data_IF_565872019729
#
_entry.id   IF_565872019729
#
_cell.length_a   1.000
_cell.length_b   1.000
_cell.length_c   1.000
_cell.angle_alpha   90.00
_cell.angle_beta   90.00
_cell.angle_gamma   90.00
#
_symmetry.space_group_name_H-M   'P 1'
#
loop_
_entity.id
_entity.type
_entity.pdbx_description
1 polymer ?
#
# COMPACT_ATOMS: atom_id res chain seq x y z
N UNK A 1 -35.27 -35.59 59.94
CA UNK A 1 -34.71 -34.71 59.13
C UNK A 1 -32.84 -34.84 59.08
N UNK A 2 -32.82 -36.09 59.77
CA UNK A 2 -31.46 -36.60 60.04
C UNK A 2 -30.84 -37.56 59.02
N UNK A 3 -31.64 -38.40 58.03
CA UNK A 3 -31.28 -39.39 56.92
C UNK A 3 -30.70 -38.25 56.01
N UNK A 4 -31.79 -37.46 55.56
CA UNK A 4 -30.68 -36.21 54.82
C UNK A 4 -29.50 -35.92 54.71
N UNK A 5 -29.08 -35.31 56.16
CA UNK A 5 -27.97 -34.84 56.24
C UNK A 5 -27.13 -35.75 56.16
N UNK A 6 -27.19 -36.69 57.18
CA UNK A 6 -25.87 -38.03 56.55
C UNK A 6 -25.89 -38.42 55.09
N UNK A 7 -26.89 -38.45 54.37
CA UNK A 7 -26.38 -38.65 52.56
C UNK A 7 -25.74 -37.83 52.37
N UNK A 8 -26.31 -36.46 52.50
CA UNK A 8 -24.90 -35.28 51.66
C UNK A 8 -23.76 -35.35 53.02
N UNK A 9 -23.75 -35.91 53.83
CA UNK A 9 -21.85 -35.68 54.33
C UNK A 9 -21.44 -36.72 54.31
N UNK A 10 -21.74 -38.09 53.31
CA UNK A 10 -21.54 -39.19 52.72
C UNK A 10 -21.06 -39.02 51.51
N UNK A 11 -21.95 -38.32 50.50
CA UNK A 11 -21.19 -37.96 49.36
C UNK A 11 -20.10 -36.58 49.41
N UNK A 12 -20.52 -35.53 50.22
CA UNK A 12 -19.00 -34.89 50.37
C UNK A 12 -17.84 -35.05 50.65
N UNK A 13 -17.67 -36.31 51.94
CA UNK A 13 -16.89 -36.93 52.14
C UNK A 13 -15.97 -37.81 51.31
N UNK A 14 -16.92 -38.81 50.17
CA UNK A 14 -16.53 -39.30 49.15
C UNK A 14 -15.82 -38.21 48.03
N UNK A 15 -16.64 -37.28 47.70
CA UNK A 15 -16.40 -36.47 46.69
C UNK A 15 -14.43 -35.97 47.31
N UNK A 16 -13.78 -35.56 48.36
CA UNK A 16 -13.12 -35.10 48.90
C UNK A 16 -12.06 -36.21 48.54
N UNK A 17 -12.04 -37.33 48.58
CA UNK A 17 -11.00 -38.51 48.61
C UNK A 17 -11.00 -39.25 47.31
N UNK A 18 -10.88 -38.71 46.38
CA UNK A 18 -10.18 -38.67 44.96
C UNK A 18 -9.24 -37.71 44.87
N UNK A 19 -8.09 -38.42 45.64
CA UNK A 19 -6.54 -38.01 45.08
C UNK A 19 -6.37 -37.73 43.27
N UNK A 20 -6.67 -36.78 43.34
CA UNK A 20 -5.72 -36.19 41.68
C UNK A 20 -4.42 -36.46 42.19
N UNK A 21 -4.01 -37.88 41.54
CA UNK A 21 -2.48 -37.83 41.26
C UNK A 21 -1.76 -36.67 40.30
N UNK A 22 -1.45 -34.96 41.09
CA UNK A 22 -0.36 -34.61 40.76
C UNK A 22 0.50 -35.81 39.83
N UNK A 23 0.17 -35.78 38.54
CA UNK A 23 1.14 -36.15 37.35
C UNK A 23 1.59 -35.04 37.24
N UNK A 24 3.13 -34.47 37.45
CA UNK A 24 3.63 -33.89 37.02
C UNK A 24 3.26 -33.60 35.61
N UNK A 25 2.85 -32.36 34.88
CA UNK A 25 2.65 -32.31 33.33
C UNK A 25 3.80 -31.62 33.55
N UNK A 26 5.23 -32.89 32.89
CA UNK A 26 6.24 -32.34 32.65
C UNK A 26 6.13 -31.18 31.07
N UNK A 27 6.50 -30.35 31.47
CA UNK A 27 6.42 -29.23 30.60
C UNK A 27 7.55 -29.41 30.00
N UNK A 28 7.10 -30.76 28.32
CA UNK A 28 7.67 -30.58 27.29
C UNK A 28 7.12 -29.17 26.67
N UNK A 29 8.28 -27.95 26.89
CA UNK A 29 8.22 -26.86 25.82
C UNK A 29 7.49 -27.39 24.36
N UNK A 30 6.10 -26.65 24.56
CA UNK A 30 4.67 -26.86 23.72
C UNK A 30 5.69 -25.63 22.83
N UNK A 31 6.74 -26.50 21.71
CA UNK A 31 7.35 -25.04 21.04
C UNK A 31 6.05 -24.60 20.24
N UNK A 32 6.13 -23.12 20.52
CA UNK A 32 5.18 -22.25 21.13
C UNK A 32 5.06 -22.48 18.79
N UNK A 33 4.52 -23.37 18.33
CA UNK A 33 4.45 -23.36 16.28
C UNK A 33 3.77 -21.64 16.69
N UNK A 34 4.44 -20.77 16.06
CA UNK A 34 4.53 -19.15 15.31
C UNK A 34 2.88 -19.40 15.03
N UNK A 35 1.83 -18.59 15.72
CA UNK A 35 0.40 -19.22 14.73
C UNK A 35 0.57 -18.02 13.84
N UNK A 36 1.30 -18.08 13.57
CA UNK A 36 1.60 -17.01 12.18
C UNK A 36 1.94 -17.69 10.68
N UNK A 37 2.11 -18.49 10.34
CA UNK A 37 2.98 -19.47 9.14
C UNK A 37 2.83 -18.03 8.39
N UNK A 38 4.28 -17.68 8.47
CA UNK A 38 4.82 -16.48 7.18
C UNK A 38 4.97 -16.96 5.89
N UNK A 39 5.14 -18.66 5.65
CA UNK A 39 4.96 -18.97 4.69
C UNK A 39 4.04 -19.15 3.75
N UNK A 40 2.60 -19.07 4.56
CA UNK A 40 1.25 -19.26 4.09
C UNK A 40 1.00 -17.39 3.69
N UNK A 41 1.91 -16.32 4.15
CA UNK A 41 1.78 -15.03 3.95
C UNK A 41 2.27 -14.55 2.37
N UNK A 42 3.35 -15.19 2.91
CA UNK A 42 4.54 -15.36 1.02
C UNK A 42 3.59 -16.40 0.07
N UNK A 43 3.45 -17.39 0.62
CA UNK A 43 2.43 -18.16 -0.77
C UNK A 43 0.83 -17.07 -1.35
N UNK A 44 0.31 -16.43 -0.29
CA UNK A 44 -0.40 -15.73 -0.98
C UNK A 44 -0.26 -14.23 -1.28
N UNK A 45 0.72 -13.83 -1.28
CA UNK A 45 1.55 -12.62 -1.72
C UNK A 45 2.18 -13.48 -3.19
N UNK A 46 2.57 -14.12 -3.14
CA UNK A 46 3.39 -14.54 -4.81
C UNK A 46 2.28 -15.18 -5.35
N UNK A 47 1.26 -15.43 -4.80
CA UNK A 47 -0.48 -15.75 -5.70
C UNK A 47 -1.08 -14.86 -6.42
N UNK A 48 -1.21 -13.43 -5.54
CA UNK A 48 -1.41 -11.98 -5.52
C UNK A 48 -0.58 -11.47 -7.39
N UNK A 49 0.55 -11.51 -6.96
CA UNK A 49 1.79 -11.00 -7.60
C UNK A 49 1.41 -11.72 -9.16
N UNK A 50 1.23 -12.91 -9.39
CA UNK A 50 1.18 -13.91 -10.03
C UNK A 50 -0.58 -13.43 -10.89
N UNK A 51 -1.65 -13.40 -10.65
CA UNK A 51 -2.70 -12.78 -10.82
C UNK A 51 -2.26 -11.75 -11.74
N UNK A 52 -1.61 -10.77 -10.76
CA UNK A 52 -1.39 -9.11 -11.88
C UNK A 52 -0.30 -9.55 -13.00
N UNK A 53 0.29 -10.60 -13.08
CA UNK A 53 1.28 -10.67 -14.24
C UNK A 53 0.63 -11.43 -15.17
N UNK A 54 -0.62 -12.00 -15.05
CA UNK A 54 -1.62 -12.41 -16.25
C UNK A 54 -1.88 -11.20 -16.69
N UNK A 55 -2.54 -9.92 -16.48
CA UNK A 55 -2.65 -8.48 -16.93
C UNK A 55 -1.48 -8.18 -17.86
N UNK A 56 -0.61 -7.72 -16.95
CA UNK A 56 0.60 -7.10 -17.90
C UNK A 56 1.03 -8.20 -19.11
N UNK A 57 0.90 -9.01 -19.13
CA UNK A 57 1.44 -10.06 -20.13
C UNK A 57 0.56 -10.12 -20.84
N UNK A 58 -0.89 -10.40 -21.46
CA UNK A 58 -1.85 -10.30 -22.21
C UNK A 58 -1.69 -8.88 -23.09
N UNK A 59 -1.06 -7.75 -22.56
CA UNK A 59 -1.00 -6.39 -23.00
C UNK A 59 0.53 -5.83 -23.08
N UNK A 60 1.23 -6.45 -23.20
CA UNK A 60 2.91 -6.88 -23.30
C UNK A 60 3.71 -5.56 -22.71
N UNK A 61 3.01 -5.25 -21.51
CA UNK A 61 3.53 -4.58 -20.44
C UNK A 61 4.75 -4.33 -19.66
N UNK A 62 5.23 -5.68 -19.56
CA UNK A 62 7.05 -5.86 -19.08
C UNK A 62 7.68 -5.36 -20.38
N UNK A 63 7.24 -5.45 -21.35
CA UNK A 63 8.44 -5.21 -22.62
C UNK A 63 8.19 -3.81 -23.81
N UNK A 64 6.56 -3.12 -23.09
CA UNK A 64 6.15 -1.87 -23.96
C UNK A 64 6.05 -1.20 -22.55
N UNK A 65 6.10 0.54 -22.81
CA UNK A 65 4.83 1.20 -21.93
C UNK A 65 3.89 1.66 -22.32
N UNK A 66 3.32 0.60 -21.47
CA UNK A 66 1.72 0.42 -22.07
C UNK A 66 0.80 0.32 -20.72
N UNK A 67 1.82 0.61 -19.53
CA UNK A 67 0.99 0.51 -18.01
C UNK A 67 1.49 2.16 -17.31
N UNK A 68 0.71 2.94 -17.20
CA UNK A 68 0.67 4.12 -16.80
C UNK A 68 1.23 4.42 -14.99
N UNK A 69 0.28 3.17 -14.64
CA UNK A 69 0.47 2.85 -12.59
C UNK A 69 -0.02 1.84 -12.55
N UNK A 70 0.69 1.30 -11.68
CA UNK A 70 0.52 -0.09 -10.51
C UNK A 70 0.73 0.22 -9.41
N UNK A 71 -0.50 -0.52 -8.20
CA UNK A 71 -0.31 -1.09 -7.48
C UNK A 71 -0.92 -2.08 -6.90
N UNK A 72 -0.99 -2.60 -5.78
CA UNK A 72 -1.39 -3.91 -5.58
C UNK A 72 -1.93 -4.76 -6.25
N UNK A 73 -3.16 -3.96 -6.54
CA UNK A 73 -4.62 -4.89 -7.24
C UNK A 73 -4.76 -3.84 -8.30
N UNK A 74 -4.52 -3.18 -8.38
CA UNK A 74 -4.74 -2.05 -9.59
C UNK A 74 -3.83 -1.84 -10.86
N UNK A 75 -4.13 -1.35 -11.78
CA UNK A 75 -3.62 -0.81 -13.31
C UNK A 75 -3.88 0.27 -14.11
N UNK A 76 -3.28 1.00 -14.12
CA UNK A 76 -3.60 2.13 -14.94
C UNK A 76 -3.49 1.63 -16.07
N UNK A 77 -4.06 1.44 -17.46
CA UNK A 77 -3.88 1.38 -18.56
C UNK A 77 -4.72 2.01 -19.53
N UNK A 78 -4.03 2.22 -20.97
CA UNK A 78 -5.53 2.99 -22.11
C UNK A 78 -6.71 2.36 -22.03
N UNK A 79 -7.28 2.64 -22.49
CA UNK A 79 -8.78 2.12 -23.07
C UNK A 79 -8.42 1.21 -24.19
N UNK A 80 -7.51 1.50 -25.11
CA UNK A 80 -7.03 0.34 -26.13
C UNK A 80 -6.28 -1.31 -25.87
N UNK A 81 -5.67 -0.77 -24.31
CA UNK A 81 -5.47 -2.06 -23.46
C UNK A 81 -6.65 -3.19 -22.55
N UNK A 82 -7.24 -1.84 -22.45
CA UNK A 82 -8.60 -2.85 -21.54
C UNK A 82 -9.37 -3.85 -22.50
N UNK A 83 -9.67 -3.23 -23.79
CA UNK A 83 -10.20 -3.91 -25.00
C UNK A 83 -9.53 -5.31 -25.05
N UNK A 84 -8.00 -5.27 -24.94
CA UNK A 84 -7.31 -6.41 -25.16
C UNK A 84 -7.50 -7.49 -24.01
N UNK A 85 -7.33 -6.96 -22.89
CA UNK A 85 -7.95 -7.73 -21.42
C UNK A 85 -9.53 -8.47 -21.50
N UNK A 86 -10.11 -7.50 -22.18
CA UNK A 86 -11.66 -7.81 -22.29
C UNK A 86 -11.61 -9.33 -23.40
N UNK A 87 -11.03 -9.06 -24.46
CA UNK A 87 -10.90 -10.31 -25.55
C UNK A 87 -10.08 -11.36 -24.96
N UNK A 88 -9.17 -11.15 -23.81
CA UNK A 88 -8.26 -12.54 -23.60
C UNK A 88 -9.05 -13.14 -22.17
N UNK A 89 -10.31 -12.13 -21.80
CA UNK A 89 -11.08 -13.10 -21.18
C UNK A 89 -10.84 -13.03 -19.47
N UNK A 90 -9.78 -11.63 -19.38
CA UNK A 90 -9.48 -11.32 -18.46
C UNK A 90 -10.12 -9.99 -17.31
N UNK A 91 -11.65 -9.64 -17.71
CA UNK A 91 -12.10 -8.60 -17.24
C UNK A 91 -13.88 -9.40 -17.05
N UNK A 92 -13.96 -8.83 -15.99
CA UNK A 92 -15.69 -9.36 -15.43
C UNK A 92 -15.93 -8.39 -13.60
N UNK A 93 -17.01 -8.34 -14.00
CA UNK A 93 -17.46 -7.49 -12.52
C UNK A 93 -17.61 -8.15 -11.42
N UNK A 94 -17.76 -9.78 -11.39
CA UNK A 94 -18.82 -11.04 -10.67
C UNK A 94 -17.44 -11.98 -10.11
N UNK A 95 -16.57 -12.25 -11.31
CA UNK A 95 -15.72 -13.48 -11.55
C UNK A 95 -13.97 -12.83 -10.69
N UNK A 96 -14.01 -14.27 -9.80
CA UNK A 96 -12.92 -13.82 -9.04
C UNK A 96 -11.58 -13.41 -9.89
N UNK A 97 -10.27 -12.99 -9.40
CA UNK A 97 -9.36 -12.84 -10.41
C UNK A 97 -9.33 -12.26 -11.49
N UNK A 98 -10.58 -11.19 -12.04
CA UNK A 98 -10.61 -10.70 -12.93
C UNK A 98 -10.56 -8.91 -12.76
N UNK A 99 -10.28 -8.25 -13.44
CA UNK A 99 -9.98 -6.97 -13.72
C UNK A 99 -11.59 -6.39 -13.86
N UNK A 100 -11.85 -5.17 -13.25
CA UNK A 100 -13.14 -4.42 -13.32
C UNK A 100 -12.88 -3.02 -13.49
N UNK A 101 -13.42 -2.40 -14.07
CA UNK A 101 -13.30 -1.12 -14.34
C UNK A 101 -13.68 0.13 -13.17
N UNK A 102 -12.92 0.45 -12.00
CA UNK A 102 -13.48 1.47 -10.89
C UNK A 102 -14.49 2.81 -11.04
N UNK A 103 -13.93 2.75 -12.42
CA UNK A 103 -14.52 4.22 -12.96
C UNK A 103 -15.71 4.22 -13.82
N UNK A 104 -16.36 3.03 -13.60
CA UNK A 104 -17.64 2.45 -14.86
C UNK A 104 -17.84 2.53 -16.25
N UNK A 105 -18.12 3.40 -16.93
CA UNK A 105 -17.69 3.97 -18.19
C UNK A 105 -17.38 5.12 -18.46
N UNK A 106 -16.74 5.36 -17.10
CA UNK A 106 -15.70 6.54 -17.26
C UNK A 106 -14.15 6.15 -17.46
N UNK A 107 -13.25 7.22 -17.05
CA UNK A 107 -12.23 7.13 -16.82
C UNK A 107 -11.45 8.32 -16.87
N UNK A 108 -10.17 7.87 -16.72
CA UNK A 108 -8.95 8.91 -16.47
C UNK A 108 -8.69 9.55 -17.64
N UNK A 109 -8.78 11.41 -17.77
CA UNK A 109 -8.27 11.93 -18.95
C UNK A 109 -6.96 11.83 -18.87
N UNK A 110 -6.36 12.69 -17.68
CA UNK A 110 -5.38 13.29 -17.35
C UNK A 110 -4.89 12.44 -15.96
N UNK A 111 -3.37 12.01 -16.13
CA UNK A 111 -2.77 11.48 -14.63
C UNK A 111 -1.44 11.88 -14.63
N UNK A 112 -0.72 12.36 -13.35
CA UNK A 112 0.54 12.86 -12.59
C UNK A 112 0.87 11.55 -11.95
N UNK A 113 1.89 10.96 -11.89
CA UNK A 113 1.80 9.53 -11.17
C UNK A 113 3.41 9.56 -10.19
N UNK A 114 3.84 10.64 -9.66
CA UNK A 114 5.05 10.82 -9.12
C UNK A 114 5.77 10.10 -8.84
N UNK A 115 5.25 9.48 -7.51
CA UNK A 115 6.29 7.83 -7.30
C UNK A 115 4.70 7.26 -6.56
N UNK A 116 5.53 6.14 -5.98
CA UNK A 116 4.37 4.86 -5.55
C UNK A 116 3.15 5.51 -4.10
N UNK A 117 1.78 5.57 -4.67
CA UNK A 117 1.34 6.10 -3.82
C UNK A 117 1.25 8.01 -3.91
N UNK A 118 1.60 8.51 -4.97
CA UNK A 118 1.53 10.17 -5.04
C UNK A 118 1.20 10.43 -6.13
N UNK A 119 -0.08 10.16 -6.47
CA UNK A 119 -0.81 10.55 -7.76
C UNK A 119 -1.48 11.24 -7.85
N UNK A 120 -2.05 12.31 -8.86
CA UNK A 120 -2.91 12.96 -9.48
C UNK A 120 -4.09 12.70 -10.76
N UNK A 121 -5.61 12.63 -10.44
CA UNK A 121 -5.91 12.12 -11.77
C UNK A 121 -6.99 13.12 -11.75
N UNK A 122 -7.11 13.68 -12.95
CA UNK A 122 -8.58 13.50 -13.44
C UNK A 122 -9.82 13.00 -14.23
N UNK A 123 -11.12 12.20 -13.40
CA UNK A 123 -11.87 11.26 -14.00
C UNK A 123 -12.81 12.28 -14.57
N UNK A 124 -13.39 11.81 -15.84
CA UNK A 124 -14.39 11.77 -16.48
C UNK A 124 -15.05 10.13 -16.19
N UNK A 125 -16.40 10.88 -15.37
CA UNK A 125 -17.55 10.29 -14.90
C UNK A 125 -18.58 10.08 -15.84
N UNK A 126 -19.00 8.56 -15.96
CA UNK A 126 -19.95 8.23 -16.78
C UNK A 126 -21.28 9.27 -17.28
N UNK A 127 -21.26 10.16 -16.26
CA UNK A 127 -22.38 11.28 -16.81
C UNK A 127 -22.09 12.57 -17.10
N UNK A 128 -20.55 12.38 -17.63
CA UNK A 128 -19.80 13.59 -18.40
C UNK A 128 -19.15 14.81 -17.24
N UNK A 129 -19.31 14.51 -16.11
CA UNK A 129 -18.45 15.45 -15.24
C UNK A 129 -17.09 14.86 -14.81
N UNK A 130 -16.27 16.07 -14.59
CA UNK A 130 -15.14 16.04 -14.31
C UNK A 130 -14.55 16.08 -12.42
N UNK A 131 -14.28 14.69 -12.45
CA UNK A 131 -13.40 15.10 -10.84
C UNK A 131 -12.29 14.55 -10.36
N UNK A 132 -11.61 15.07 -9.36
CA UNK A 132 -10.14 15.17 -9.41
C UNK A 132 -10.09 14.15 -8.19
N UNK A 133 -8.89 13.21 -8.28
CA UNK A 133 -8.54 12.69 -7.55
C UNK A 133 -7.23 12.38 -7.04
N UNK A 134 -6.87 12.75 -5.92
CA UNK A 134 -5.73 12.84 -5.43
C UNK A 134 -5.25 12.09 -4.23
N UNK A 135 -4.25 11.63 -4.44
CA UNK A 135 -3.52 10.40 -3.51
C UNK A 135 -1.91 10.93 -3.42
N UNK A 136 -1.41 11.05 -1.91
CA UNK A 136 -0.23 11.59 -1.37
C UNK A 136 0.03 11.04 -0.35
N UNK A 137 0.67 9.48 -0.11
CA UNK A 137 1.00 9.05 1.01
C UNK A 137 1.55 10.00 2.04
N UNK A 138 1.52 9.99 2.97
CA UNK A 138 2.71 10.11 4.38
C UNK A 138 1.68 12.31 4.42
N UNK A 139 1.30 11.94 3.47
CA UNK A 139 0.40 13.48 3.55
C UNK A 139 -1.49 13.35 3.92
N UNK A 140 -1.79 14.14 4.11
CA UNK A 140 -3.51 14.60 4.49
C UNK A 140 -4.18 15.04 3.03
N UNK A 141 -5.02 14.50 2.20
CA UNK A 141 -5.26 15.48 1.10
C UNK A 141 -5.60 16.44 1.28
N UNK A 142 -6.18 17.44 2.13
CA UNK A 142 -6.94 18.56 2.31
C UNK A 142 -5.46 19.73 2.26
N UNK A 143 -4.16 19.22 2.83
CA UNK A 143 -3.32 19.99 2.64
C UNK A 143 -1.98 19.98 1.50
N UNK A 144 -2.92 19.16 0.27
CA UNK A 144 -2.06 19.15 -0.72
C UNK A 144 -2.45 19.76 -1.76
N UNK A 145 -2.57 20.84 -2.28
CA UNK A 145 -3.11 21.76 -3.89
C UNK A 145 -2.29 20.76 -5.09
N UNK A 146 -3.06 21.57 -6.12
CA UNK A 146 -2.83 20.60 -7.37
C UNK A 146 -1.50 20.95 -8.17
N UNK A 147 -0.99 22.60 -7.52
CA UNK A 147 -0.58 23.46 -7.54
C UNK A 147 1.21 22.47 -6.94
N UNK A 148 1.09 21.85 -5.47
CA UNK A 148 2.32 21.34 -5.35
C UNK A 148 2.61 20.00 -6.42
N UNK A 149 1.53 19.73 -7.03
CA UNK A 149 1.84 17.97 -7.72
C UNK A 149 2.42 18.87 -8.83
N UNK A 150 1.99 19.86 -9.71
CA UNK A 150 2.57 20.25 -10.85
C UNK A 150 3.83 21.24 -10.60
N UNK A 151 4.36 22.02 -9.39
CA UNK A 151 5.46 21.82 -9.02
C UNK A 151 6.43 20.62 -9.05
N UNK A 152 6.23 19.84 -7.96
CA UNK A 152 6.99 18.23 -8.22
C UNK A 152 7.47 17.85 -9.58
N UNK A 153 6.38 17.48 -10.42
CA UNK A 153 5.96 17.28 -11.61
C UNK A 153 7.17 18.27 -12.43
N UNK A 154 7.39 19.38 -12.08
CA UNK A 154 8.37 20.62 -12.84
C UNK A 154 9.81 20.31 -12.60
N UNK A 155 10.48 19.31 -11.09
CA UNK A 155 11.59 19.19 -10.78
C UNK A 155 11.85 20.46 -9.73
N UNK A 156 10.45 20.99 -8.77
CA UNK A 156 10.77 22.09 -7.95
C UNK A 156 9.97 20.89 -6.75
N UNK A 157 10.90 21.29 -5.23
CA UNK A 157 10.62 20.75 -4.03
C UNK A 157 9.27 21.13 -3.61
N UNK A 158 8.45 20.60 -2.61
CA UNK A 158 7.74 21.37 -2.03
C UNK A 158 7.44 20.97 -0.44
N UNK A 159 7.21 22.22 0.37
CA UNK A 159 7.27 22.20 1.89
C UNK A 159 5.95 22.40 2.16
N UNK A 160 5.67 21.94 3.06
CA UNK A 160 4.46 22.37 3.93
C UNK A 160 4.39 22.07 5.17
N UNK A 161 3.58 22.64 5.80
CA UNK A 161 3.84 22.98 7.76
C UNK A 161 2.61 22.06 8.34
N UNK A 162 3.19 21.31 9.18
CA UNK A 162 2.04 19.99 9.95
C UNK A 162 2.21 19.97 11.51
N UNK A 163 1.41 19.47 12.24
CA UNK A 163 1.25 19.31 13.58
C UNK A 163 2.37 18.07 13.70
N UNK A 164 3.17 18.58 14.86
CA UNK A 164 4.16 17.21 15.10
C UNK A 164 2.98 16.41 15.86
N UNK A 165 3.53 14.86 15.58
CA UNK A 165 3.03 13.96 15.91
C UNK A 165 3.26 13.76 17.49
N UNK A 166 2.31 12.84 17.95
CA UNK A 166 2.32 13.17 19.93
C UNK A 166 3.38 11.84 20.34
N UNK A 167 4.40 12.46 21.04
CA UNK A 167 5.45 11.72 21.61
C UNK A 167 5.22 11.08 22.69
N UNK A 168 5.64 9.92 22.87
CA UNK A 168 5.13 9.05 23.92
C UNK A 168 6.82 8.45 24.25
N UNK A 169 7.15 8.89 25.67
CA UNK A 169 7.88 8.43 26.27
C UNK A 169 7.34 7.84 27.98
N UNK A 170 8.48 7.21 28.25
CA UNK A 170 8.20 6.62 29.52
C UNK A 170 8.41 7.53 30.77
N UNK A 171 9.25 9.04 30.49
CA UNK A 171 9.12 9.53 31.57
C UNK A 171 8.60 10.69 32.03
N UNK A 172 7.83 10.89 30.39
CA UNK A 172 6.77 12.25 30.82
C UNK A 172 5.08 11.85 30.11
N UNK A 173 5.14 10.56 29.69
CA UNK A 173 4.09 9.84 29.50
C UNK A 173 3.87 10.31 27.92
N UNK A 174 2.73 10.73 27.63
CA UNK A 174 2.02 11.64 25.97
C UNK A 174 2.09 13.22 26.09
N UNK A 175 3.29 13.39 24.83
CA UNK A 175 3.34 14.86 25.28
C UNK A 175 2.68 15.44 23.60
N UNK A 176 1.82 16.56 23.96
CA UNK A 176 0.92 16.91 23.06
C UNK A 176 1.63 18.04 22.47
N UNK A 177 2.95 18.11 21.31
CA UNK A 177 3.44 19.27 20.70
C UNK A 177 2.78 20.48 20.49
N UNK A 178 3.32 21.94 20.65
CA UNK A 178 2.62 23.02 20.01
C UNK A 178 2.75 23.44 19.16
N UNK A 179 3.74 23.01 18.74
CA UNK A 179 5.31 23.49 17.33
C UNK A 179 4.62 22.75 16.24
N UNK A 180 4.81 23.54 14.93
CA UNK A 180 4.54 22.32 13.69
C UNK A 180 6.12 22.23 13.34
N UNK A 181 6.27 21.17 12.30
CA UNK A 181 6.90 20.41 11.85
C UNK A 181 7.54 20.87 10.26
N UNK A 182 8.14 21.39 9.53
CA UNK A 182 7.84 21.25 8.01
C UNK A 182 8.33 19.99 7.61
N UNK A 183 7.56 19.52 6.68
CA UNK A 183 8.14 18.41 5.99
C UNK A 183 8.15 19.43 4.33
N UNK A 184 9.53 18.70 3.73
CA UNK A 184 9.98 18.82 2.62
C UNK A 184 9.50 17.58 1.85
N UNK A 185 9.24 17.91 1.28
CA UNK A 185 9.20 17.01 -0.55
C UNK A 185 9.74 16.99 -1.80
N UNK A 186 10.63 16.22 -1.63
CA UNK A 186 12.12 16.51 -2.96
C UNK A 186 11.70 16.14 -4.07
N UNK A 187 11.74 16.70 -4.84
CA UNK A 187 11.23 16.06 -6.49
C UNK A 187 12.51 15.41 -6.98
N UNK A 188 12.48 14.23 -6.60
CA UNK A 188 13.90 13.36 -7.58
C UNK A 188 13.28 13.18 -8.78
N UNK A 189 12.94 13.25 -9.61
CA UNK A 189 12.43 13.09 -10.79
C UNK A 189 13.03 12.30 -11.66
N UNK A 190 13.10 11.17 -11.53
CA UNK A 190 13.67 10.24 -12.40
C UNK A 190 13.66 10.60 -14.04
N UNK A 191 14.60 11.16 -14.35
CA UNK A 191 14.10 11.26 -15.83
C UNK A 191 14.42 10.27 -16.74
N UNK A 192 14.99 9.21 -16.80
CA UNK A 192 14.60 7.81 -17.83
C UNK A 192 13.64 6.54 -17.38
N UNK A 193 12.50 6.82 -16.22
CA UNK A 193 11.51 6.58 -16.03
C UNK A 193 10.23 8.11 -16.59
N UNK A 194 10.21 8.99 -16.88
CA UNK A 194 9.65 10.05 -16.99
C UNK A 194 10.08 11.17 -18.30
N UNK A 195 9.81 10.36 -19.30
CA UNK A 195 10.22 11.44 -20.73
C UNK A 195 8.63 12.44 -20.32
N UNK A 196 8.82 13.43 -21.03
CA UNK A 196 7.67 14.57 -21.07
C UNK A 196 6.70 14.09 -21.54
N UNK A 197 5.38 14.60 -21.26
CA UNK A 197 3.93 14.42 -22.17
C UNK A 197 4.22 14.40 -23.86
N UNK A 198 3.63 13.60 -24.45
CA UNK A 198 3.79 14.07 -25.91
C UNK A 198 2.27 15.45 -26.44
N UNK A 199 2.63 16.28 -27.54
CA UNK A 199 1.66 17.10 -27.51
C UNK A 199 0.20 16.93 -27.24
N UNK A 200 0.26 16.09 -27.50
CA UNK A 200 -1.30 15.52 -26.88
C UNK A 200 -1.53 15.32 -25.29
N UNK A 201 -0.95 15.75 -24.47
CA UNK A 201 -0.39 15.47 -22.96
C UNK A 201 -0.63 14.32 -22.48
N UNK A 202 -0.42 13.33 -23.23
CA UNK A 202 -0.77 11.83 -22.94
C UNK A 202 1.12 11.84 -22.43
N UNK A 203 1.02 11.01 -20.97
CA UNK A 203 2.24 10.28 -20.40
C UNK A 203 3.12 9.12 -21.37
N UNK A 204 4.20 9.17 -21.20
CA UNK A 204 5.01 8.10 -21.57
C UNK A 204 5.01 7.01 -20.62
N UNK A 205 4.65 5.71 -20.76
CA UNK A 205 4.41 4.74 -19.81
C UNK A 205 5.90 4.51 -19.07
N UNK A 206 5.97 3.96 -18.14
CA UNK A 206 7.02 3.63 -17.42
C UNK A 206 9.06 2.87 -18.38
N UNK A 207 8.57 2.64 -19.50
CA UNK A 207 9.42 1.74 -19.91
C UNK A 207 9.76 1.87 -21.39
N UNK A 208 10.86 2.69 -22.28
CA UNK A 208 11.46 2.70 -23.32
C UNK A 208 12.23 2.00 -23.28
N UNK A 209 12.02 0.72 -24.05
CA UNK A 209 13.05 -0.32 -24.02
C UNK A 209 14.50 0.14 -24.61
N UNK A 210 14.76 1.38 -25.11
CA UNK A 210 15.80 1.72 -26.48
C UNK A 210 16.57 2.40 -25.08
N UNK A 211 16.15 2.98 -23.93
CA UNK A 211 17.28 3.37 -23.19
C UNK A 211 17.69 2.54 -21.90
N UNK A 212 17.55 1.46 -21.74
CA UNK A 212 17.66 1.07 -20.59
C UNK A 212 18.80 0.25 -21.15
N UNK A 213 19.78 0.40 -21.15
CA UNK A 213 21.56 0.25 -20.60
C UNK A 213 21.31 -0.34 -18.79
N UNK A 214 21.24 -0.97 -18.58
CA UNK A 214 21.30 -1.40 -17.26
C UNK A 214 22.90 -1.66 -17.45
N UNK A 215 23.67 -0.52 -16.55
CA UNK A 215 24.93 -0.83 -16.43
C UNK A 215 25.13 -1.77 -15.24
N UNK A 216 25.59 -2.57 -15.30
CA UNK A 216 26.05 -3.68 -14.43
C UNK A 216 25.82 -3.51 -13.10
N UNK A 217 26.37 -2.36 -12.33
CA UNK A 217 26.42 -1.55 -11.26
C UNK A 217 25.00 -0.91 -11.09
N UNK A 218 24.14 -0.84 -11.61
CA UNK A 218 22.61 0.12 -11.17
C UNK A 218 22.03 -1.45 -9.88
N UNK A 219 22.52 -0.80 -9.03
CA UNK A 219 21.70 -1.39 -7.85
C UNK A 219 20.35 -0.05 -7.46
N UNK A 220 19.16 -0.88 -7.33
CA UNK A 220 17.94 -0.53 -7.29
C UNK A 220 17.24 0.19 -5.95
N UNK A 221 17.74 0.95 -5.70
CA UNK A 221 17.64 2.05 -3.89
C UNK A 221 16.50 2.30 -4.02
N UNK A 222 15.97 2.33 -2.64
CA UNK A 222 15.17 3.12 -1.82
C UNK A 222 14.35 4.46 -2.07
N UNK A 223 15.72 5.14 -2.48
CA UNK A 223 15.86 6.34 -2.64
C UNK A 223 15.44 7.43 -4.32
N UNK A 224 15.19 6.59 -5.15
CA UNK A 224 15.03 6.57 -6.40
C UNK A 224 13.52 6.98 -6.68
N UNK A 225 12.71 7.14 -5.62
CA UNK A 225 11.52 7.69 -5.59
C UNK A 225 11.60 9.30 -4.62
N UNK A 226 10.68 9.53 -4.89
CA UNK A 226 10.10 10.82 -3.61
C UNK A 226 10.40 10.88 -2.54
N UNK A 227 11.52 11.00 -1.50
CA UNK A 227 11.93 11.18 -0.09
C UNK A 227 11.18 12.13 0.39
N UNK A 228 10.68 12.09 1.64
CA UNK A 228 9.79 12.69 2.57
C UNK A 228 10.95 12.79 3.50
N UNK A 229 11.31 14.31 3.88
CA UNK A 229 12.40 14.29 4.97
C UNK A 229 11.57 15.58 6.07
N UNK A 230 11.68 14.93 6.83
CA UNK A 230 11.24 15.96 7.96
C UNK A 230 12.25 16.94 8.56
N UNK A 231 12.38 17.84 8.52
CA UNK A 231 13.21 19.08 8.77
C UNK A 231 13.13 19.32 10.35
N UNK A 232 13.46 18.12 11.21
CA UNK A 232 13.52 18.78 12.31
C UNK A 232 14.80 19.67 12.33
N UNK A 233 14.97 20.51 13.20
CA UNK A 233 15.97 21.22 13.71
C UNK A 233 16.46 20.07 14.59
N UNK A 234 17.39 19.46 14.14
CA UNK A 234 18.95 19.08 15.40
C UNK A 234 19.01 20.00 16.25
N UNK A 235 18.78 20.30 17.49
CA UNK A 235 19.22 20.58 18.40
C UNK A 235 20.34 19.67 18.72
N UNK A 236 21.02 19.14 18.84
CA UNK A 236 22.46 19.02 19.16
C UNK A 236 23.25 19.91 19.36
N UNK A 237 23.10 20.23 20.68
CA UNK A 237 23.91 21.55 21.27
C UNK A 237 24.52 20.58 22.41
#
# INVERSE_FOLDING_TARGET
>A
MDEICNVLKEYISQSDTEKIEEKEITTEDSKSTRLTPSHLGSFVLSHSKKIMNNFIHVINGFYKPEIYYTDTDSLYISSKNWKKLNRAGLVSEKDYCKGKNDYGDGGIIFGLYLAPKVKYNIVLTSDGVLKEKKTFKGYSNDKISVEDYVQLASGHDVSNEFKKPWEKSFTNGVVIPNDKQTKVFRSYLNNVKRKPPNSEGIMYPYNDKDEYSFDENYEFDDFDYLTIQDENEDCFK
#
